data_IF_313849401416
#
_entry.id   IF_313849401416
#
_cell.length_a   1.000
_cell.length_b   1.000
_cell.length_c   1.000
_cell.angle_alpha   90.00
_cell.angle_beta   90.00
_cell.angle_gamma   90.00
#
_symmetry.space_group_name_H-M   'P 1'
#
loop_
_entity.id
_entity.type
_entity.pdbx_description
1 polymer ?
#
# COMPACT_ATOMS: atom_id res chain seq x y z
N UNK A 1 -92.02 -8.03 6.68
CA UNK A 1 -90.89 -8.23 7.41
C UNK A 1 -90.15 -9.06 6.84
N UNK A 2 -89.00 -8.75 5.99
CA UNK A 2 -88.07 -9.90 5.63
C UNK A 2 -86.42 -9.79 5.94
N UNK A 3 -86.09 -10.42 6.88
CA UNK A 3 -84.85 -10.48 7.15
C UNK A 3 -84.07 -10.89 6.23
N UNK A 4 -82.52 -10.26 6.13
CA UNK A 4 -81.74 -10.37 5.61
C UNK A 4 -80.68 -11.24 5.81
N UNK A 5 -79.95 -11.99 5.73
CA UNK A 5 -79.05 -13.03 6.05
C UNK A 5 -77.56 -12.44 5.43
N UNK A 6 -76.60 -12.39 6.33
CA UNK A 6 -75.51 -11.78 5.92
C UNK A 6 -74.14 -12.98 5.47
N UNK A 7 -73.85 -13.15 4.53
CA UNK A 7 -72.69 -14.33 4.90
C UNK A 7 -71.66 -13.56 4.85
N UNK A 8 -71.23 -14.18 5.94
CA UNK A 8 -69.45 -13.46 6.02
C UNK A 8 -68.37 -14.73 5.27
N UNK A 9 -67.98 -14.30 3.90
CA UNK A 9 -66.90 -14.98 3.56
C UNK A 9 -65.57 -14.79 4.12
N UNK A 10 -65.26 -16.10 4.62
CA UNK A 10 -63.78 -15.74 5.27
C UNK A 10 -62.55 -16.61 4.34
N UNK A 11 -61.90 -15.09 3.62
CA UNK A 11 -60.85 -15.67 2.72
C UNK A 11 -59.45 -16.15 3.46
N UNK A 12 -59.40 -17.21 3.29
CA UNK A 12 -57.84 -17.88 4.02
C UNK A 12 -56.87 -17.40 2.77
N UNK A 13 -55.64 -16.56 3.21
CA UNK A 13 -54.59 -15.93 2.83
C UNK A 13 -53.51 -17.03 2.74
N UNK A 14 -53.37 -18.21 1.90
CA UNK A 14 -51.96 -19.01 1.93
C UNK A 14 -50.85 -18.18 2.02
N UNK A 15 -50.04 -18.19 3.19
CA UNK A 15 -48.63 -17.62 2.78
C UNK A 15 -48.05 -18.84 2.29
N UNK A 16 -47.90 -18.80 0.70
CA UNK A 16 -46.36 -19.08 0.59
C UNK A 16 -45.01 -18.81 0.87
N UNK A 17 -45.07 -19.58 1.99
CA UNK A 17 -43.49 -19.32 2.14
C UNK A 17 -42.46 -19.67 1.36
N UNK A 18 -41.53 -18.52 0.72
CA UNK A 18 -40.37 -18.75 -0.39
C UNK A 18 -39.57 -19.63 0.60
N UNK A 19 -39.01 -20.76 0.25
CA UNK A 19 -37.81 -21.35 0.78
C UNK A 19 -36.54 -20.65 1.00
N UNK A 20 -35.87 -20.41 2.16
CA UNK A 20 -34.76 -19.35 2.33
C UNK A 20 -33.47 -20.26 1.48
N UNK A 21 -33.26 -19.40 0.46
CA UNK A 21 -31.79 -20.15 -0.26
C UNK A 21 -31.02 -19.70 0.61
N UNK A 22 -30.61 -21.41 1.55
CA UNK A 22 -29.64 -21.65 2.43
C UNK A 22 -28.14 -20.99 1.08
N UNK A 23 -27.97 -19.90 2.36
CA UNK A 23 -26.34 -19.70 1.93
C UNK A 23 -25.26 -21.24 1.79
N UNK A 24 -24.78 -21.25 0.13
CA UNK A 24 -24.30 -22.39 0.29
C UNK A 24 -22.94 -21.73 1.10
N UNK A 25 -22.76 -22.02 2.50
CA UNK A 25 -21.69 -21.82 2.82
C UNK A 25 -20.22 -22.28 1.73
N UNK A 26 -19.32 -21.61 1.93
CA UNK A 26 -17.51 -22.01 1.46
C UNK A 26 -17.35 -23.55 1.92
N UNK A 27 -17.57 -24.16 1.58
CA UNK A 27 -17.26 -26.00 1.66
C UNK A 27 -15.72 -26.03 1.70
N UNK A 28 -15.24 -26.05 2.92
CA UNK A 28 -13.80 -26.57 3.16
C UNK A 28 -13.51 -27.14 3.62
N UNK A 29 -12.77 -27.94 2.91
CA UNK A 29 -12.02 -29.34 2.99
C UNK A 29 -10.96 -29.32 4.39
N UNK A 30 -10.51 -30.04 5.20
CA UNK A 30 -10.13 -29.74 6.26
C UNK A 30 -8.67 -30.08 5.35
N UNK A 31 -8.55 -30.98 5.11
CA UNK A 31 -7.38 -31.52 4.61
C UNK A 31 -6.49 -30.88 3.13
N UNK A 32 -7.25 -30.09 2.81
CA UNK A 32 -6.28 -29.08 1.73
C UNK A 32 -5.80 -27.76 2.37
N UNK A 33 -4.88 -27.11 1.75
CA UNK A 33 -4.73 -26.17 2.23
C UNK A 33 -5.69 -24.84 2.17
N UNK A 34 -5.86 -24.24 3.04
CA UNK A 34 -6.85 -22.68 3.69
C UNK A 34 -6.39 -21.74 3.07
N UNK A 35 -7.12 -21.11 2.21
CA UNK A 35 -7.08 -20.05 1.76
C UNK A 35 -6.63 -18.82 3.36
N UNK A 36 -5.58 -18.34 3.07
CA UNK A 36 -4.62 -17.39 4.18
C UNK A 36 -5.47 -15.89 4.43
N UNK A 37 -6.61 -16.03 4.00
CA UNK A 37 -7.82 -14.73 4.28
C UNK A 37 -8.90 -14.86 3.62
N UNK A 38 -9.79 -15.63 4.59
CA UNK A 38 -11.19 -15.86 4.53
C UNK A 38 -12.18 -14.59 4.35
N UNK A 39 -12.65 -14.82 3.21
CA UNK A 39 -13.88 -13.77 2.88
C UNK A 39 -13.16 -12.34 3.03
N UNK A 40 -11.61 -12.38 2.28
CA UNK A 40 -11.24 -10.93 2.03
C UNK A 40 -11.53 -10.02 0.75
N UNK A 41 -11.86 -9.19 1.23
CA UNK A 41 -12.58 -8.03 -0.12
C UNK A 41 -11.31 -8.11 -0.57
N UNK A 42 -11.26 -7.95 -2.25
CA UNK A 42 -10.30 -7.15 -3.04
C UNK A 42 -10.15 -5.71 -2.90
N UNK A 43 -8.85 -5.38 -3.40
CA UNK A 43 -9.08 -3.60 -3.34
C UNK A 43 -8.34 -3.16 -4.69
N UNK A 44 -9.00 -2.42 -4.80
CA UNK A 44 -9.12 -1.52 -6.51
C UNK A 44 -8.64 0.03 -5.87
N UNK A 45 -7.12 0.49 -6.69
CA UNK A 45 -7.53 1.89 -6.54
C UNK A 45 -7.57 2.05 -8.25
N UNK A 46 -8.15 3.23 -8.71
CA UNK A 46 -8.36 3.41 -9.90
C UNK A 46 -6.74 4.57 -10.18
N UNK A 47 -6.32 4.27 -11.19
CA UNK A 47 -5.17 5.56 -12.23
C UNK A 47 -5.37 6.78 -11.35
N UNK A 48 -6.87 6.93 -12.10
CA UNK A 48 -6.93 8.38 -11.86
C UNK A 48 -6.80 8.96 -10.09
N UNK A 49 -6.42 8.30 -9.13
CA UNK A 49 -5.78 8.28 -7.53
C UNK A 49 -4.89 8.37 -7.64
N UNK A 50 -4.25 6.99 -8.10
CA UNK A 50 -2.56 7.30 -8.26
C UNK A 50 -1.96 8.86 -8.92
N UNK A 51 -2.40 9.04 -10.13
CA UNK A 51 -2.12 10.25 -10.48
C UNK A 51 -2.49 11.75 -9.65
N UNK A 52 -3.19 11.51 -8.26
CA UNK A 52 -3.23 12.90 -7.76
C UNK A 52 -2.26 13.05 -6.65
N UNK A 53 -1.59 11.47 -6.30
CA UNK A 53 -0.64 11.01 -5.57
C UNK A 53 0.65 11.65 -5.89
N UNK A 54 0.82 12.11 -7.31
CA UNK A 54 1.86 12.28 -8.00
C UNK A 54 1.88 13.57 -8.00
N UNK A 55 0.35 14.51 -8.87
CA UNK A 55 0.66 15.89 -8.61
C UNK A 55 0.44 15.86 -6.91
N UNK A 56 0.09 15.99 -6.26
CA UNK A 56 0.30 16.48 -4.78
C UNK A 56 2.20 16.60 -4.36
N UNK A 57 2.82 15.04 -4.90
CA UNK A 57 3.83 15.05 -4.47
C UNK A 57 4.85 16.22 -5.06
N UNK A 58 3.97 16.46 -6.39
CA UNK A 58 5.17 17.96 -7.62
C UNK A 58 4.66 18.92 -6.98
N UNK A 59 3.47 19.19 -6.45
CA UNK A 59 2.96 20.79 -6.03
C UNK A 59 3.26 21.05 -4.80
N UNK A 60 3.57 19.66 -3.69
CA UNK A 60 4.21 20.34 -2.07
C UNK A 60 5.30 19.44 -2.05
N UNK A 61 6.09 19.07 -3.11
CA UNK A 61 7.67 18.60 -2.99
C UNK A 61 8.09 17.03 -1.99
N UNK A 62 6.86 16.24 -1.86
CA UNK A 62 6.52 15.23 -1.35
C UNK A 62 7.52 14.30 -1.86
N UNK A 63 7.85 13.71 -1.53
CA UNK A 63 8.62 11.77 -1.76
C UNK A 63 7.61 10.74 -1.83
N UNK A 64 7.81 10.62 -1.05
CA UNK A 64 6.73 8.99 -0.51
C UNK A 64 5.94 9.38 0.20
N UNK A 65 4.25 8.92 -0.37
CA UNK A 65 3.26 8.81 -0.10
C UNK A 65 2.49 7.43 -0.02
N UNK A 66 1.89 7.26 1.32
CA UNK A 66 1.08 5.52 1.40
C UNK A 66 -0.26 6.32 0.59
N UNK A 67 -0.44 5.57 -0.47
CA UNK A 67 -1.53 5.14 -0.74
C UNK A 67 -2.78 4.56 -0.08
N UNK A 68 -2.28 2.82 0.06
CA UNK A 68 -3.33 1.80 0.83
C UNK A 68 -2.43 1.28 1.57
N UNK A 69 -3.18 0.73 2.66
CA UNK A 69 -2.32 -0.54 3.31
C UNK A 69 -3.49 -1.63 3.81
N UNK A 70 -3.03 -2.73 3.07
CA UNK A 70 -4.39 -3.99 3.42
C UNK A 70 -3.64 -5.11 3.84
N UNK A 71 -4.28 -5.41 4.24
CA UNK A 71 -4.01 -6.67 5.12
C UNK A 71 -4.58 -7.63 3.99
N UNK A 72 -3.68 -8.56 3.28
CA UNK A 72 -4.38 -10.09 3.37
C UNK A 72 -3.74 -11.34 3.96
N UNK A 73 -3.80 -11.81 5.16
CA UNK A 73 -4.29 -12.54 5.85
C UNK A 73 -3.05 -12.72 6.57
N UNK A 74 -1.86 -13.38 5.95
CA UNK A 74 -0.40 -13.72 6.59
C UNK A 74 0.61 -12.45 6.74
N UNK A 75 -0.01 -11.32 5.55
CA UNK A 75 0.80 -9.88 5.73
C UNK A 75 0.05 -8.47 5.53
N UNK A 76 0.52 -7.85 5.47
CA UNK A 76 0.22 -6.53 4.91
C UNK A 76 0.70 -5.82 3.72
N UNK A 77 0.00 -5.44 2.89
CA UNK A 77 0.26 -5.12 1.32
C UNK A 77 0.55 -3.20 1.38
N UNK A 78 1.49 -2.52 1.68
CA UNK A 78 1.17 -1.20 1.30
C UNK A 78 1.37 -1.04 -0.38
N UNK A 79 0.43 -0.09 -0.54
CA UNK A 79 0.78 0.65 -1.83
C UNK A 79 1.20 2.12 -1.45
N UNK A 80 2.34 2.68 -2.01
CA UNK A 80 2.78 3.64 -2.15
C UNK A 80 2.81 4.33 -3.75
N UNK A 81 2.85 5.98 -3.76
CA UNK A 81 3.46 6.33 -4.45
C UNK A 81 4.90 7.08 -4.23
N UNK A 82 5.74 7.40 -5.39
CA UNK A 82 7.25 8.07 -5.26
C UNK A 82 7.23 8.77 -6.00
N UNK A 83 7.34 10.07 -5.92
CA UNK A 83 8.06 11.44 -6.84
C UNK A 83 9.25 11.70 -6.64
N UNK A 84 10.34 11.35 -7.20
CA UNK A 84 11.68 12.02 -7.02
C UNK A 84 11.73 12.97 -7.99
N UNK A 85 11.76 14.63 -7.77
CA UNK A 85 12.79 15.23 -8.46
C UNK A 85 14.40 15.29 -8.96
N UNK A 86 15.19 16.11 -9.55
CA UNK A 86 16.14 16.20 -9.90
C UNK A 86 17.10 15.87 -8.87
N UNK A 87 18.11 15.06 -8.92
CA UNK A 87 18.84 14.31 -8.07
C UNK A 87 20.63 14.90 -8.49
N UNK A 88 21.52 15.83 -8.50
CA UNK A 88 22.93 15.66 -8.96
C UNK A 88 24.08 14.77 -7.78
N UNK A 89 23.52 15.13 -7.34
CA UNK A 89 24.09 14.39 -5.81
C UNK A 89 23.79 13.85 -4.90
N UNK A 90 23.70 12.77 -4.27
CA UNK A 90 22.64 12.16 -3.12
C UNK A 90 22.74 13.37 -1.83
N UNK A 91 21.87 13.34 -0.56
CA UNK A 91 22.01 14.22 0.58
C UNK A 91 23.07 13.06 1.42
N UNK A 92 23.63 13.57 2.47
CA UNK A 92 24.47 12.64 3.05
C UNK A 92 23.00 12.00 3.86
N UNK A 93 23.74 10.53 4.84
CA UNK A 93 22.87 9.46 5.13
C UNK A 93 21.50 9.14 4.84
N UNK A 94 21.55 9.06 3.19
CA UNK A 94 20.42 9.13 2.13
C UNK A 94 19.84 7.61 1.50
N UNK A 95 21.15 6.96 2.09
CA UNK A 95 20.87 5.11 2.40
C UNK A 95 19.63 5.29 2.92
N UNK A 96 18.63 4.29 2.28
CA UNK A 96 17.40 3.79 3.28
C UNK A 96 17.61 2.21 3.37
N UNK A 97 17.21 1.92 4.28
CA UNK A 97 16.79 0.51 4.56
C UNK A 97 15.74 0.06 5.96
N UNK A 98 14.89 -1.03 5.96
CA UNK A 98 13.79 -1.25 6.59
C UNK A 98 14.23 -2.85 6.62
N UNK A 99 13.93 -2.79 8.26
CA UNK A 99 14.35 -4.24 8.69
C UNK A 99 13.26 -5.23 8.53
N UNK A 100 11.90 -4.99 8.26
CA UNK A 100 11.15 -5.79 8.25
C UNK A 100 10.27 -5.71 6.77
N UNK A 101 9.95 -5.02 6.10
CA UNK A 101 9.20 -4.67 5.06
C UNK A 101 10.35 -5.02 3.75
N UNK A 102 9.96 -5.48 3.20
CA UNK A 102 10.04 -5.83 1.64
C UNK A 102 9.61 -4.41 0.32
N UNK A 103 10.54 -4.07 -0.45
CA UNK A 103 9.79 -3.37 -1.49
C UNK A 103 10.03 -4.39 -2.71
N UNK A 104 8.62 -3.47 -3.54
CA UNK A 104 9.06 -3.17 -5.19
C UNK A 104 8.36 -2.62 -5.70
N UNK A 105 9.27 -1.46 -6.52
CA UNK A 105 9.26 -0.69 -6.94
C UNK A 105 9.19 -0.97 -8.80
N UNK A 106 8.17 -0.79 -9.13
CA UNK A 106 7.62 -0.30 -10.57
C UNK A 106 7.74 1.06 -11.12
N UNK A 107 8.86 1.15 -12.07
CA UNK A 107 9.25 2.68 -12.85
C UNK A 107 7.93 2.93 -13.64
N UNK A 108 7.20 4.06 -13.47
CA UNK A 108 6.14 4.85 -13.94
C UNK A 108 6.58 5.84 -15.13
N UNK A 109 7.16 6.56 -14.93
CA UNK A 109 8.05 7.63 -15.64
C UNK A 109 8.99 7.66 -14.78
N UNK A 110 10.25 8.56 -15.94
CA UNK A 110 11.50 8.94 -15.57
C UNK A 110 12.54 8.15 -15.52
N UNK A 111 13.60 8.59 -15.08
CA UNK A 111 14.97 7.37 -14.68
C UNK A 111 16.41 7.91 -13.59
N UNK A 112 17.15 6.92 -12.94
CA UNK A 112 17.79 7.18 -12.04
C UNK A 112 18.56 6.21 -11.75
N UNK A 113 19.62 6.64 -11.20
CA UNK A 113 21.31 5.47 -10.94
C UNK A 113 20.52 4.81 -9.04
N UNK A 114 20.36 3.94 -9.21
CA UNK A 114 19.76 3.01 -8.10
C UNK A 114 20.56 2.12 -7.24
N UNK A 115 21.40 2.36 -6.25
CA UNK A 115 22.36 1.46 -5.65
C UNK A 115 21.97 0.48 -4.83
N UNK A 116 22.31 -0.73 -4.84
CA UNK A 116 21.40 -1.85 -4.16
C UNK A 116 22.47 -2.81 -3.28
N UNK A 117 22.62 -2.68 -1.51
CA UNK A 117 23.41 -3.80 -1.24
C UNK A 117 23.36 -3.83 0.18
N UNK A 118 23.91 -5.11 0.99
CA UNK A 118 23.56 -4.82 2.17
C UNK A 118 24.46 -4.52 3.50
N UNK A 119 25.47 -3.81 2.78
CA UNK A 119 26.58 -3.08 3.64
C UNK A 119 26.22 -2.07 3.33
N UNK A 120 25.72 -1.38 4.31
CA UNK A 120 25.58 0.11 4.74
C UNK A 120 27.19 1.03 5.54
N UNK A 121 27.19 1.71 4.68
CA UNK A 121 28.08 2.50 5.73
C UNK A 121 27.74 3.48 6.83
N UNK A 122 28.17 4.04 8.03
CA UNK A 122 27.82 4.34 8.88
C UNK A 122 26.31 4.41 9.14
N UNK A 123 25.94 3.29 9.42
CA UNK A 123 24.38 2.59 9.65
C UNK A 123 23.96 3.80 10.87
N UNK A 124 23.02 4.06 10.88
CA UNK A 124 22.34 5.03 11.74
C UNK A 124 19.94 4.37 11.81
N UNK A 125 19.84 4.55 13.43
CA UNK A 125 18.58 3.77 13.61
C UNK A 125 17.71 4.94 12.91
N UNK A 126 16.96 4.80 12.38
CA UNK A 126 15.98 6.03 12.65
C UNK A 126 15.01 5.92 13.82
N UNK A 127 14.61 7.26 14.58
CA UNK A 127 13.47 7.39 15.58
C UNK A 127 12.77 6.51 15.44
N UNK A 128 12.18 6.00 16.48
CA UNK A 128 10.55 5.11 16.44
C UNK A 128 9.65 6.40 16.07
N UNK A 129 9.53 7.19 16.25
CA UNK A 129 8.54 8.73 16.30
C UNK A 129 8.31 9.16 15.30
N UNK A 130 9.70 9.09 14.06
CA UNK A 130 9.36 9.40 12.67
C UNK A 130 8.13 8.88 11.87
N UNK A 131 7.56 10.10 11.83
CA UNK A 131 6.14 9.95 10.38
C UNK A 131 6.36 9.05 9.72
N UNK A 132 7.58 8.32 8.71
CA UNK A 132 7.67 7.08 7.27
C UNK A 132 8.08 6.41 8.44
N UNK A 133 8.52 6.37 9.85
CA UNK A 133 8.86 4.66 10.62
C UNK A 133 7.31 3.89 11.31
N UNK A 134 6.90 5.24 11.64
CA UNK A 134 5.19 4.50 11.99
C UNK A 134 4.41 4.69 11.20
N UNK A 135 4.48 4.72 10.07
CA UNK A 135 3.17 5.26 9.14
C UNK A 135 3.39 4.32 7.98
N UNK A 136 4.56 3.92 7.30
CA UNK A 136 4.62 3.34 6.32
C UNK A 136 6.01 2.61 5.67
N UNK A 137 6.99 2.77 6.65
CA UNK A 137 8.12 2.14 6.48
C UNK A 137 8.56 1.07 7.30
N UNK A 138 7.87 1.08 8.67
CA UNK A 138 8.58 0.24 9.46
C UNK A 138 9.92 0.60 10.29
N UNK A 139 10.32 -0.06 10.88
CA UNK A 139 11.67 0.51 11.72
C UNK A 139 12.71 0.03 10.89
N UNK A 140 13.34 0.86 11.12
CA UNK A 140 14.81 0.81 9.51
C UNK A 140 16.14 1.86 10.15
N UNK A 141 16.93 1.76 9.44
CA UNK A 141 18.28 2.71 9.08
C UNK A 141 18.21 3.37 7.93
N UNK A 142 18.93 4.26 7.85
CA UNK A 142 19.86 5.60 7.16
C UNK A 142 21.28 4.87 7.33
N UNK A 143 21.61 5.37 6.52
CA UNK A 143 23.67 5.56 6.03
C UNK A 143 24.08 6.28 5.04
N UNK A 144 25.42 6.94 4.77
CA UNK A 144 25.79 7.21 3.87
C UNK A 144 26.66 6.47 3.08
N UNK A 145 26.50 5.19 2.89
CA UNK A 145 27.02 4.70 1.03
C UNK A 145 26.91 2.92 1.59
N UNK A 146 26.32 2.41 0.61
CA UNK A 146 26.67 1.00 0.44
C UNK A 146 28.10 0.78 -0.48
N UNK A 147 28.52 -0.38 0.65
CA UNK A 147 29.94 -1.18 0.55
C UNK A 147 29.39 -2.17 -0.36
N UNK A 148 30.42 -2.17 -1.71
CA UNK A 148 30.00 -3.46 -2.52
C UNK A 148 28.62 -3.05 -3.32
N UNK A 149 27.81 -2.08 -3.08
CA UNK A 149 26.43 -1.87 -4.11
C UNK A 149 26.69 -1.89 -5.31
N UNK A 150 25.81 -2.64 -5.44
CA UNK A 150 25.48 -2.73 -7.56
C UNK A 150 24.41 -1.14 -7.53
N UNK A 151 25.22 -0.62 -8.96
CA UNK A 151 24.41 0.27 -9.48
C UNK A 151 23.34 -0.23 -10.21
N UNK A 152 22.39 0.33 -10.52
CA UNK A 152 21.61 -0.08 -11.38
C UNK A 152 21.00 0.92 -11.81
N UNK A 153 20.57 1.50 -13.36
CA UNK A 153 20.19 2.67 -14.56
C UNK A 153 18.88 1.64 -14.56
N UNK A 154 17.69 2.37 -13.70
CA UNK A 154 16.20 2.13 -13.81
C UNK A 154 15.96 3.19 -14.73
N UNK A 155 14.53 2.87 -15.26
CA UNK A 155 13.86 3.96 -16.33
C UNK A 155 12.24 2.75 -16.32
N UNK A 156 11.47 4.16 -16.92
CA UNK A 156 10.32 3.35 -17.18
C UNK A 156 10.13 2.26 -17.66
N UNK A 157 9.50 1.01 -17.03
CA UNK A 157 9.57 0.16 -17.05
C UNK A 157 9.54 -0.79 -16.20
N UNK A 158 10.52 -0.57 -15.58
CA UNK A 158 11.44 -1.73 -14.63
C UNK A 158 10.88 -1.77 -13.77
N UNK A 159 11.18 -3.18 -12.98
CA UNK A 159 10.80 -3.61 -11.68
C UNK A 159 11.84 -3.52 -11.13
N UNK A 160 12.33 -3.52 -9.73
CA UNK A 160 12.89 -3.47 -8.91
C UNK A 160 12.40 -4.19 -7.48
N UNK A 161 13.20 -5.30 -6.87
CA UNK A 161 12.98 -6.03 -5.95
C UNK A 161 13.95 -5.98 -4.79
N UNK A 162 13.70 -5.44 -3.27
CA UNK A 162 14.24 -4.97 -2.71
C UNK A 162 13.99 -5.45 -0.94
N UNK A 163 14.50 -6.65 -0.91
CA UNK A 163 14.63 -7.54 0.82
C UNK A 163 14.73 -6.76 1.54
N UNK A 164 13.99 -6.85 2.54
CA UNK A 164 14.07 -5.90 4.03
C UNK A 164 15.69 -6.22 4.43
N UNK A 165 16.16 -5.92 4.86
CA UNK A 165 17.42 -5.11 5.41
C UNK A 165 18.47 -5.02 4.28
N UNK A 166 18.11 -4.16 3.03
CA UNK A 166 18.85 -4.27 1.95
C UNK A 166 18.99 -2.72 1.85
N UNK A 167 20.12 -2.34 2.28
CA UNK A 167 20.24 -0.98 1.51
C UNK A 167 19.66 -0.59 0.61
N UNK A 168 19.54 0.52 -0.46
CA UNK A 168 18.72 1.22 -1.24
C UNK A 168 18.99 2.61 -1.31
N UNK A 169 19.49 3.17 -2.26
CA UNK A 169 19.77 4.64 -2.81
C UNK A 169 19.81 5.29 -3.76
N UNK A 170 19.31 6.26 -3.98
CA UNK A 170 19.39 6.87 -5.39
C UNK A 170 20.64 8.04 -5.65
N UNK A 171 21.27 7.84 -6.28
CA UNK A 171 22.65 8.75 -6.38
C UNK A 171 22.65 9.53 -7.55
N UNK A 172 21.84 9.51 -8.13
CA UNK A 172 21.57 10.33 -9.48
C UNK A 172 20.15 10.10 -10.20
N UNK A 173 19.43 10.99 -10.30
CA UNK A 173 18.59 11.29 -11.13
C UNK A 173 18.31 12.53 -11.66
N UNK A 174 18.60 12.66 -13.49
CA UNK A 174 18.83 13.72 -14.19
C UNK A 174 17.67 14.50 -14.36
N UNK A 175 16.06 14.06 -14.15
CA UNK A 175 15.20 14.90 -14.48
C UNK A 175 14.64 14.81 -13.07
N UNK A 176 13.35 13.79 -13.22
CA UNK A 176 12.58 13.05 -12.24
C UNK A 176 12.31 11.43 -12.12
N UNK A 177 11.79 10.94 -11.32
CA UNK A 177 11.26 9.60 -11.28
C UNK A 177 10.29 9.24 -11.08
N UNK A 178 9.13 8.46 -11.27
CA UNK A 178 7.97 7.86 -10.78
C UNK A 178 7.90 6.39 -10.51
N UNK A 179 7.31 5.83 -9.14
CA UNK A 179 7.59 4.74 -9.22
C UNK A 179 6.32 4.24 -8.65
N UNK A 180 5.59 3.64 -8.74
CA UNK A 180 4.29 2.64 -7.61
C UNK A 180 5.50 1.67 -6.88
N UNK A 181 5.43 1.62 -5.61
CA UNK A 181 6.17 1.29 -4.63
C UNK A 181 4.83 0.02 -3.97
N UNK A 182 5.47 -1.02 -3.65
CA UNK A 182 4.36 -2.21 -3.20
C UNK A 182 5.44 -3.10 -2.09
N UNK A 183 4.77 -2.29 -0.67
CA UNK A 183 5.69 -2.48 0.45
C UNK A 183 4.96 -4.18 0.38
N UNK A 184 5.84 -4.97 1.49
CA UNK A 184 5.48 -6.31 1.96
C UNK A 184 5.80 -6.13 3.54
N UNK A 185 4.54 -6.28 4.09
CA UNK A 185 4.77 -6.28 5.82
C UNK A 185 4.34 -7.63 6.09
N UNK A 186 4.94 -8.88 6.42
CA UNK A 186 4.47 -10.03 6.74
C UNK A 186 4.54 -9.87 8.43
N UNK A 187 5.33 -8.87 9.39
CA UNK A 187 5.19 -8.68 10.45
C UNK A 187 4.40 -7.61 11.19
N UNK A 188 3.37 -7.13 10.25
CA UNK A 188 2.31 -6.12 10.13
C UNK A 188 2.41 -4.57 11.02
N UNK A 189 3.98 -4.25 11.06
CA UNK A 189 4.25 -2.99 11.62
C UNK A 189 3.87 -2.16 10.82
N UNK A 190 3.15 -1.69 10.11
CA UNK A 190 2.40 -0.41 10.23
C UNK A 190 1.12 -0.53 9.70
N UNK A 191 0.87 0.43 9.71
CA UNK A 191 -0.87 0.85 10.08
C UNK A 191 -1.54 0.45 9.05
N UNK A 192 -2.98 0.04 8.94
CA UNK A 192 -3.89 -0.12 7.43
C UNK A 192 -4.19 1.45 7.30
N UNK A 193 -4.52 1.54 6.05
CA UNK A 193 -5.07 2.70 5.28
C UNK A 193 -5.75 2.34 3.95
N UNK A 194 -7.19 2.82 4.55
CA UNK A 194 -8.05 2.67 3.43
C UNK A 194 -8.68 3.56 2.41
N UNK A 195 -9.45 3.49 1.74
CA UNK A 195 -9.87 4.34 0.90
C UNK A 195 -10.05 5.70 1.21
N UNK A 196 -11.25 5.62 2.41
CA UNK A 196 -11.78 6.84 3.33
C UNK A 196 -10.14 7.90 3.54
N UNK A 197 -9.59 7.47 4.38
CA UNK A 197 -8.15 7.93 4.49
C UNK A 197 -6.77 8.50 3.54
N UNK A 198 -7.48 7.92 2.38
CA UNK A 198 -6.86 8.28 0.87
C UNK A 198 -7.15 9.64 0.52
N UNK A 199 -8.45 9.48 0.65
CA UNK A 199 -9.39 10.59 -0.07
C UNK A 199 -9.06 11.65 0.69
N UNK A 200 -9.28 12.06 2.46
CA UNK A 200 -8.99 12.59 3.49
C UNK A 200 -7.56 13.42 3.20
N UNK A 201 -7.05 12.42 2.75
CA UNK A 201 -5.66 12.88 2.77
C UNK A 201 -5.15 13.50 1.64
N UNK A 202 -5.47 12.79 0.46
CA UNK A 202 -5.63 14.04 -0.67
C UNK A 202 -6.24 15.89 -1.07
N UNK A 203 -7.56 15.58 -0.10
CA UNK A 203 -8.32 16.69 -0.18
C UNK A 203 -7.35 17.89 0.98
N UNK A 204 -6.51 17.63 1.44
CA UNK A 204 -5.66 18.31 2.30
C UNK A 204 -4.25 18.93 2.00
N UNK A 205 -3.56 20.07 2.48
CA UNK A 205 -2.29 20.30 2.24
C UNK A 205 -1.39 19.56 2.72
N UNK A 206 -0.21 19.51 2.65
CA UNK A 206 0.50 18.64 3.42
C UNK A 206 0.81 19.79 4.40
N UNK A 207 1.28 19.15 5.76
CA UNK A 207 1.44 19.83 6.41
C UNK A 207 3.08 20.32 6.30
N UNK A 208 3.36 21.54 6.47
CA UNK A 208 4.56 22.27 6.46
C UNK A 208 5.20 21.82 7.86
N UNK A 209 6.43 20.91 7.65
CA UNK A 209 7.46 20.70 8.15
C UNK A 209 7.72 19.43 8.78
N UNK A 210 8.22 18.84 7.64
CA UNK A 210 8.80 17.64 8.12
C UNK A 210 10.74 17.83 6.88
#
# INVERSE_FOLDING_TARGET
>A
MKRMRSSLAAAWWLAIGLPAAAEEGVRINPTDPQPTCIMCPGTYIPAAELERYTQKAIAEKLIDQQVRDIDIGRARIGIGMVHRGRLERPAPDSVAEHDQISEVYHVISGAATLVLGPDIVNRQRRPSTMRTVVEFNGPGNNGSDVRGGIAYEIKAGDVVVIPAGTGHWFTKIEDHIDYLMVRIDPDKVTPLKGEAQSLDYLSKPAARGE
#
